data_IF_721759313858
#
_entry.id   IF_721759313858
#
_cell.length_a   1.000
_cell.length_b   1.000
_cell.length_c   1.000
_cell.angle_alpha   90.00
_cell.angle_beta   90.00
_cell.angle_gamma   90.00
#
_symmetry.space_group_name_H-M   'P 1'
#
loop_
_entity.id
_entity.type
_entity.pdbx_description
1 polymer ?
#
# COMPACT_ATOMS: atom_id res chain seq x y z
N UNK A 1 -71.10 8.06 -21.50
CA UNK A 1 -70.11 7.78 -19.99
C UNK A 1 -69.16 7.45 -20.37
N UNK A 2 -67.94 7.92 -20.17
CA UNK A 2 -66.33 7.51 -20.48
C UNK A 2 -66.01 7.32 -18.73
N UNK A 3 -65.85 5.72 -18.45
CA UNK A 3 -64.92 5.99 -17.16
C UNK A 3 -63.56 6.35 -16.88
N UNK A 4 -63.08 7.25 -16.70
CA UNK A 4 -61.62 7.49 -16.40
C UNK A 4 -60.88 6.56 -15.07
N UNK A 5 -60.60 5.97 -15.96
CA UNK A 5 -59.52 5.26 -14.55
C UNK A 5 -58.35 5.90 -14.37
N UNK A 6 -58.52 6.17 -12.77
CA UNK A 6 -57.11 6.89 -12.05
C UNK A 6 -56.33 6.10 -11.65
N UNK A 7 -55.00 6.55 -12.57
CA UNK A 7 -53.81 5.74 -12.25
C UNK A 7 -53.38 6.03 -11.01
N UNK A 8 -53.25 4.72 -10.18
CA UNK A 8 -52.67 4.96 -9.06
C UNK A 8 -51.16 5.35 -9.01
N UNK A 9 -50.83 5.99 -8.30
CA UNK A 9 -49.68 6.49 -8.59
C UNK A 9 -48.92 5.43 -7.63
N UNK A 10 -47.90 4.92 -7.86
CA UNK A 10 -46.97 3.55 -7.09
C UNK A 10 -45.90 4.63 -6.35
N UNK A 11 -46.60 4.74 -4.92
CA UNK A 11 -45.58 5.12 -4.01
C UNK A 11 -43.87 4.38 -4.18
N UNK A 12 -43.16 5.03 -4.80
CA UNK A 12 -41.78 4.38 -5.19
C UNK A 12 -41.37 4.50 -3.53
N UNK A 13 -40.89 3.54 -3.29
CA UNK A 13 -40.36 2.98 -1.48
C UNK A 13 -39.20 4.16 -1.27
N UNK A 14 -39.21 4.46 -0.17
CA UNK A 14 -38.26 5.49 0.31
C UNK A 14 -36.38 5.06 -0.19
N UNK A 15 -36.24 5.74 -0.55
CA UNK A 15 -34.41 5.45 -0.68
C UNK A 15 -33.63 4.84 -0.31
N UNK A 16 -33.37 3.09 -0.44
CA UNK A 16 -32.83 2.45 0.39
C UNK A 16 -31.29 2.87 0.74
N UNK A 17 -30.61 2.69 1.97
CA UNK A 17 -30.04 3.52 2.32
C UNK A 17 -28.47 3.62 1.47
N UNK A 18 -28.36 4.97 1.19
CA UNK A 18 -27.24 4.98 0.03
C UNK A 18 -25.90 4.36 1.11
N UNK A 19 -25.14 3.28 0.09
CA UNK A 19 -24.20 3.24 0.81
C UNK A 19 -23.62 4.14 0.35
N UNK A 20 -22.59 5.15 1.45
CA UNK A 20 -21.79 6.21 1.11
C UNK A 20 -20.46 5.55 0.58
N UNK A 21 -20.72 5.74 -1.11
CA UNK A 21 -19.44 5.55 -1.72
C UNK A 21 -18.56 6.09 -1.91
N UNK A 22 -17.30 6.01 -1.57
CA UNK A 22 -15.80 6.86 -1.85
C UNK A 22 -16.43 7.80 -3.12
N UNK A 23 -16.03 8.96 -2.82
CA UNK A 23 -15.43 9.95 -4.06
C UNK A 23 -14.20 9.24 -5.14
N UNK A 24 -14.05 10.27 -6.06
CA UNK A 24 -13.32 10.10 -7.32
C UNK A 24 -11.99 10.30 -6.08
N UNK A 25 -11.93 11.62 -5.56
CA UNK A 25 -9.98 11.87 -4.32
C UNK A 25 -10.20 11.14 -3.40
N UNK A 26 -11.00 10.42 -3.11
CA UNK A 26 -11.14 9.52 -1.80
C UNK A 26 -10.55 8.64 -2.05
N UNK A 27 -10.56 7.97 -4.08
CA UNK A 27 -10.45 6.44 -3.93
C UNK A 27 -9.14 7.18 -4.72
N UNK A 28 -8.55 7.87 -5.10
CA UNK A 28 -7.25 8.61 -5.47
C UNK A 28 -6.56 8.57 -4.56
N UNK A 29 -6.73 8.89 -3.45
CA UNK A 29 -5.95 9.18 -2.37
C UNK A 29 -5.84 7.98 -1.57
N UNK A 30 -6.40 6.98 -1.32
CA UNK A 30 -6.69 5.83 -0.81
C UNK A 30 -5.47 4.96 -2.12
N UNK A 31 -5.79 5.25 -3.19
CA UNK A 31 -4.95 4.52 -4.58
C UNK A 31 -3.02 4.80 -4.05
N UNK A 32 -3.12 6.22 -3.98
CA UNK A 32 -1.87 6.70 -3.83
C UNK A 32 -1.17 6.43 -2.40
N UNK A 33 -2.17 6.35 -1.64
CA UNK A 33 -1.40 5.79 -0.45
C UNK A 33 -1.22 4.08 -0.40
N UNK A 34 -1.77 2.92 -0.85
CA UNK A 34 -1.65 2.19 -1.41
C UNK A 34 -0.11 1.86 -2.20
N UNK A 35 0.50 2.88 -3.47
CA UNK A 35 1.14 2.69 -4.44
C UNK A 35 2.33 2.97 -3.36
N UNK A 36 2.13 4.46 -2.22
CA UNK A 36 2.71 4.50 -1.60
C UNK A 36 3.70 3.41 -0.54
N UNK A 37 2.90 2.31 -0.54
CA UNK A 37 3.41 1.39 0.62
C UNK A 37 4.28 0.26 -0.18
N UNK A 38 3.56 0.42 -1.35
CA UNK A 38 4.19 -0.51 -2.54
C UNK A 38 5.68 -0.59 -2.68
N UNK A 39 5.88 1.02 -3.44
CA UNK A 39 7.43 1.74 -3.65
C UNK A 39 8.34 1.66 -1.82
N UNK A 40 7.50 1.99 -0.57
CA UNK A 40 8.44 1.46 0.76
C UNK A 40 8.91 0.56 0.48
N UNK A 41 8.17 -0.58 0.40
CA UNK A 41 8.48 -2.05 0.59
C UNK A 41 9.96 -2.27 -0.08
N UNK A 42 9.82 -2.02 -2.02
CA UNK A 42 10.40 -1.93 -2.60
C UNK A 42 11.82 -1.21 -2.22
N UNK A 43 11.75 -0.06 -1.74
CA UNK A 43 12.97 0.87 -1.52
C UNK A 43 13.36 0.18 0.03
N UNK A 44 13.17 -0.25 0.80
CA UNK A 44 13.95 -1.13 1.60
C UNK A 44 14.33 -3.11 1.04
N UNK A 45 13.66 -3.42 0.32
CA UNK A 45 14.29 -4.81 -0.35
C UNK A 45 15.35 -4.23 -0.80
N UNK A 46 15.51 -2.72 -2.04
CA UNK A 46 16.73 -2.54 -2.59
C UNK A 46 17.93 -2.27 -2.24
N UNK A 47 17.34 -1.24 -0.71
CA UNK A 47 18.09 -1.01 0.28
C UNK A 47 19.14 -2.19 1.20
N UNK A 48 18.49 -3.18 1.31
CA UNK A 48 19.12 -4.57 1.35
C UNK A 48 19.88 -5.12 0.53
N UNK A 49 19.67 -4.83 -0.44
CA UNK A 49 20.51 -5.40 -1.65
C UNK A 49 19.59 -6.60 -2.53
N UNK A 50 17.74 -6.73 -2.36
CA UNK A 50 17.69 -7.53 -2.35
C UNK A 50 17.53 -9.15 -1.48
N UNK A 51 18.12 -9.32 -0.20
CA UNK A 51 18.43 -9.80 0.14
C UNK A 51 17.78 -10.12 1.55
N UNK A 52 17.59 -11.56 2.44
CA UNK A 52 16.74 -11.78 3.03
C UNK A 52 17.53 -12.62 4.28
N UNK A 53 18.11 -12.38 5.45
CA UNK A 53 19.51 -13.02 6.38
C UNK A 53 19.95 -13.62 5.13
N UNK A 54 20.94 -12.68 3.96
CA UNK A 54 21.82 -12.93 3.20
C UNK A 54 21.53 -13.98 2.18
N UNK A 55 20.33 -14.22 1.85
CA UNK A 55 19.41 -14.80 0.79
C UNK A 55 19.10 -14.13 -0.51
N UNK A 56 18.95 -14.12 -1.30
CA UNK A 56 18.15 -13.59 -2.61
C UNK A 56 16.67 -14.06 -2.03
N UNK A 57 15.92 -12.40 -2.21
CA UNK A 57 14.28 -12.57 -2.17
C UNK A 57 14.00 -12.21 -3.65
N UNK A 58 12.69 -12.13 -4.09
CA UNK A 58 12.74 -12.19 -6.07
C UNK A 58 11.23 -11.18 -5.68
N UNK A 59 11.16 -10.78 -4.15
CA UNK A 59 10.11 -10.15 -4.26
C UNK A 59 9.76 -8.92 -5.14
N UNK A 60 10.69 -8.32 -5.29
CA UNK A 60 10.80 -7.26 -6.56
C UNK A 60 10.55 -8.03 -8.06
N UNK A 61 11.08 -9.11 -8.36
CA UNK A 61 10.55 -9.43 -9.45
C UNK A 61 9.86 -9.74 -9.81
N UNK A 62 8.73 -10.22 -8.92
CA UNK A 62 7.23 -10.70 -9.55
C UNK A 62 6.21 -9.84 -8.53
N UNK A 63 5.92 -9.77 -7.26
CA UNK A 63 4.91 -9.37 -6.07
C UNK A 63 4.97 -8.12 -6.49
N UNK A 64 6.28 -7.51 -6.00
CA UNK A 64 5.70 -6.01 -6.12
C UNK A 64 5.99 -5.53 -6.98
N UNK A 65 7.01 -5.66 -8.28
CA UNK A 65 6.58 -5.27 -9.35
C UNK A 65 5.03 -5.44 -9.81
N UNK A 66 4.21 -6.22 -9.84
CA UNK A 66 2.94 -6.71 -10.25
C UNK A 66 1.86 -5.83 -9.46
N UNK A 67 2.18 -5.33 -7.96
CA UNK A 67 1.73 -4.84 -7.46
C UNK A 67 1.69 -3.37 -7.81
N UNK A 68 3.02 -2.91 -8.24
CA UNK A 68 3.08 -1.38 -8.70
C UNK A 68 2.91 -1.31 -9.59
N UNK A 69 2.80 -1.66 -10.74
CA UNK A 69 2.22 -2.14 -11.95
C UNK A 69 0.32 -1.85 -11.69
N UNK A 70 -0.27 -2.45 -11.47
CA UNK A 70 -1.68 -2.43 -10.91
C UNK A 70 -2.10 -1.09 -10.64
N UNK A 71 -1.07 -1.14 -9.33
CA UNK A 71 -1.18 0.31 -8.78
C UNK A 71 -1.31 1.88 -9.30
N UNK A 72 -0.02 1.81 -10.37
CA UNK A 72 -0.32 2.62 -11.23
C UNK A 72 -0.94 2.68 -12.39
N UNK A 73 -1.41 1.85 -12.92
CA UNK A 73 -2.24 1.57 -13.64
C UNK A 73 -3.54 2.02 -13.72
N UNK A 74 -4.49 2.15 -12.11
CA UNK A 74 -5.58 2.30 -11.67
C UNK A 74 -5.26 3.60 -11.68
N UNK A 75 -4.15 4.15 -11.34
CA UNK A 75 -3.85 5.76 -10.67
C UNK A 75 -3.51 6.41 -12.07
N UNK A 76 -3.41 6.02 -13.12
CA UNK A 76 -3.40 6.56 -13.96
C UNK A 76 -4.86 7.04 -14.85
N UNK A 77 -5.83 5.95 -15.11
CA UNK A 77 -7.29 6.33 -15.01
C UNK A 77 -8.05 7.20 -14.13
N UNK A 78 -7.76 7.63 -13.15
CA UNK A 78 -7.95 8.54 -12.09
C UNK A 78 -7.34 10.20 -12.07
N UNK A 79 -6.24 9.88 -12.83
CA UNK A 79 -5.06 11.35 -12.84
C UNK A 79 -4.08 11.27 -13.95
N UNK A 80 -4.59 11.02 -14.89
CA UNK A 80 -3.92 10.67 -16.20
C UNK A 80 -2.91 11.82 -16.89
N UNK A 81 -3.02 13.21 -16.15
CA UNK A 81 -1.96 13.90 -16.33
C UNK A 81 -0.87 13.82 -15.28
N UNK A 82 -0.75 13.26 -14.20
CA UNK A 82 0.46 12.45 -13.48
C UNK A 82 1.26 11.48 -14.26
N UNK A 83 2.36 12.51 -14.84
CA UNK A 83 3.14 11.70 -15.51
C UNK A 83 4.32 10.59 -14.30
N UNK A 84 4.34 10.48 -13.10
CA UNK A 84 5.08 9.23 -12.23
C UNK A 84 4.42 8.13 -12.39
N UNK A 85 3.19 7.72 -13.12
CA UNK A 85 2.76 6.62 -12.40
C UNK A 85 3.25 5.61 -14.23
N UNK A 86 3.30 6.42 -15.03
CA UNK A 86 3.72 6.16 -16.37
C UNK A 86 5.50 5.72 -16.16
N UNK A 87 6.48 6.93 -15.18
CA UNK A 87 7.65 6.37 -15.10
C UNK A 87 7.88 5.27 -14.46
N UNK A 88 7.00 5.46 -13.50
CA UNK A 88 7.09 3.83 -12.59
C UNK A 88 6.95 2.87 -13.67
N UNK A 89 5.85 2.30 -14.46
CA UNK A 89 6.13 1.47 -15.63
C UNK A 89 7.42 1.39 -16.13
N UNK A 90 7.82 2.41 -16.38
CA UNK A 90 8.92 1.97 -17.39
C UNK A 90 10.12 1.97 -16.72
N UNK A 91 10.52 2.42 -15.46
CA UNK A 91 11.58 1.94 -14.54
C UNK A 91 11.42 0.31 -14.54
N UNK A 92 9.98 -0.14 -13.85
CA UNK A 92 9.94 -1.62 -13.98
C UNK A 92 10.55 -2.38 -15.12
N UNK A 93 10.28 -1.89 -16.47
CA UNK A 93 10.13 -2.75 -17.71
C UNK A 93 11.92 -3.16 -17.75
N UNK A 94 12.36 -1.65 -17.46
CA UNK A 94 13.86 -1.43 -17.80
C UNK A 94 14.58 -2.09 -16.24
N UNK A 95 14.42 -2.28 -15.69
CA UNK A 95 14.91 -2.49 -14.53
C UNK A 95 14.73 -3.93 -13.72
N UNK A 96 13.56 -4.90 -14.70
CA UNK A 96 12.87 -5.86 -14.28
C UNK A 96 14.17 -7.12 -14.05
N UNK A 97 14.97 -6.95 -15.18
CA UNK A 97 16.17 -7.91 -15.85
C UNK A 97 17.34 -8.31 -13.91
N UNK A 98 17.34 -7.30 -13.84
CA UNK A 98 18.53 -6.80 -12.48
C UNK A 98 18.00 -6.98 -11.37
N UNK A 99 16.31 -7.35 -11.29
CA UNK A 99 16.14 -8.40 -10.32
C UNK A 99 15.39 -9.62 -9.70
N UNK A 100 16.05 -10.47 -10.59
CA UNK A 100 15.89 -11.81 -10.77
C UNK A 100 16.81 -12.36 -9.59
N UNK A 101 16.58 -13.45 -8.93
CA UNK A 101 17.26 -14.65 -8.21
C UNK A 101 18.42 -14.66 -8.78
N UNK A 102 18.50 -14.79 -9.77
CA UNK A 102 19.95 -15.34 -10.44
C UNK A 102 20.76 -13.59 -10.50
N UNK A 103 20.21 -13.00 -11.02
CA UNK A 103 21.13 -11.62 -11.23
C UNK A 103 21.65 -11.15 -9.29
N UNK A 104 20.19 -11.23 -8.65
CA UNK A 104 20.51 -11.07 -7.01
C UNK A 104 22.11 -12.18 -6.45
N UNK A 105 21.88 -13.42 -6.75
CA UNK A 105 22.78 -14.36 -6.33
C UNK A 105 24.13 -13.90 -7.18
N UNK A 106 24.49 -13.90 -7.59
CA UNK A 106 25.51 -13.41 -8.38
C UNK A 106 26.35 -11.96 -8.08
N UNK A 107 25.28 -10.62 -7.41
CA UNK A 107 25.74 -9.79 -6.76
C UNK A 107 26.30 -9.00 -8.02
N UNK A 108 25.87 -9.20 -9.66
CA UNK A 108 26.13 -7.92 -10.31
C UNK A 108 26.14 -6.51 -10.36
N UNK A 109 24.48 -6.26 -9.82
CA UNK A 109 24.23 -4.94 -9.43
C UNK A 109 24.42 -4.34 -8.02
N UNK A 110 24.97 -5.17 -6.97
CA UNK A 110 25.40 -4.68 -5.91
C UNK A 110 25.08 -3.47 -5.46
N UNK A 111 26.36 -2.68 -6.42
CA UNK A 111 26.03 -1.25 -6.41
C UNK A 111 25.17 -0.37 -6.59
N UNK A 112 24.26 -0.68 -7.48
CA UNK A 112 23.33 -0.29 -8.18
C UNK A 112 22.11 0.15 -7.47
N UNK A 113 21.67 -1.43 -6.47
CA UNK A 113 20.47 -1.40 -6.11
C UNK A 113 20.61 -0.14 -4.76
N UNK A 114 21.42 0.47 -3.92
CA UNK A 114 21.19 1.52 -3.48
C UNK A 114 20.40 2.99 -3.79
N UNK A 115 20.85 3.10 -5.55
CA UNK A 115 20.56 4.50 -6.06
C UNK A 115 19.23 4.28 -6.46
N UNK A 116 18.73 2.85 -7.16
CA UNK A 116 17.39 1.88 -7.14
C UNK A 116 16.50 2.60 -6.53
N UNK A 117 17.12 2.12 -4.90
CA UNK A 117 16.10 2.33 -3.58
C UNK A 117 15.87 3.86 -3.47
N UNK A 118 16.82 4.70 -3.73
CA UNK A 118 17.12 6.60 -3.99
C UNK A 118 15.41 6.64 -5.07
N UNK A 119 15.44 6.43 -6.14
CA UNK A 119 14.58 6.30 -7.49
C UNK A 119 12.89 6.06 -6.68
N UNK A 120 12.70 5.31 -6.01
CA UNK A 120 11.56 4.49 -5.00
C UNK A 120 11.31 5.63 -4.23
N UNK A 121 12.39 6.00 -3.24
CA UNK A 121 11.63 7.13 -2.50
C UNK A 121 11.64 8.76 -3.13
N UNK A 122 12.12 9.03 -4.68
CA UNK A 122 11.67 9.85 -5.36
C UNK A 122 10.32 9.74 -5.93
N UNK A 123 10.00 8.72 -6.53
CA UNK A 123 8.50 8.20 -6.94
C UNK A 123 7.46 8.37 -5.82
N UNK A 124 8.03 8.04 -4.40
CA UNK A 124 6.43 8.41 -3.35
C UNK A 124 6.66 9.72 -2.76
N UNK A 125 7.71 10.27 -2.86
CA UNK A 125 7.84 12.18 -2.59
C UNK A 125 7.10 12.92 -3.36
N UNK A 126 7.10 12.40 -4.42
CA UNK A 126 6.27 12.69 -6.10
C UNK A 126 4.59 12.45 -5.92
N UNK A 127 4.55 11.43 -5.10
CA UNK A 127 3.06 10.61 -5.12
C UNK A 127 2.46 11.56 -4.30
N UNK A 128 2.98 11.24 -2.77
CA UNK A 128 2.42 11.67 -1.42
C UNK A 128 3.05 12.91 -1.23
N UNK A 129 3.55 14.03 -2.00
CA UNK A 129 3.70 15.16 -1.39
C UNK A 129 5.34 14.88 -0.84
N UNK A 130 5.48 13.81 -0.15
CA UNK A 130 6.88 13.81 1.40
C UNK A 130 7.20 12.45 1.18
N UNK A 131 8.41 12.06 2.14
CA UNK A 131 8.73 10.64 2.77
C UNK A 131 8.23 10.09 4.27
N UNK A 132 7.52 11.04 4.32
CA UNK A 132 7.15 10.81 5.67
C UNK A 132 5.86 9.51 5.99
N UNK A 133 6.34 8.20 6.61
CA UNK A 133 5.74 7.08 6.67
C UNK A 133 4.26 7.14 6.84
N UNK A 134 3.68 8.34 8.02
CA UNK A 134 2.76 8.31 8.09
C UNK A 134 1.83 8.99 6.84
N UNK A 135 2.53 9.35 6.41
CA UNK A 135 1.73 9.61 4.97
C UNK A 135 0.68 8.84 3.94
N UNK A 136 1.13 7.34 4.31
CA UNK A 136 0.89 5.98 3.61
C UNK A 136 -0.67 5.49 4.40
N UNK A 137 -0.35 5.71 5.81
CA UNK A 137 -1.49 5.12 6.40
C UNK A 137 -2.67 6.20 6.49
N UNK A 138 -3.95 5.91 6.74
CA UNK A 138 -5.33 6.23 6.38
C UNK A 138 -5.33 7.15 7.80
N UNK A 139 -6.08 8.27 7.70
CA UNK A 139 -6.04 9.18 8.49
C UNK A 139 -6.75 7.88 9.94
N UNK A 140 -7.44 7.19 9.61
CA UNK A 140 -8.65 6.65 10.71
C UNK A 140 -7.77 5.89 11.35
N UNK A 141 -6.08 5.12 10.54
CA UNK A 141 -5.72 4.21 10.92
C UNK A 141 -4.72 4.80 11.82
N UNK A 142 -4.45 5.64 11.45
CA UNK A 142 -3.19 6.10 12.74
C UNK A 142 -3.03 6.63 14.27
N UNK A 143 -2.72 5.55 15.18
CA UNK A 143 -2.85 5.34 16.58
C UNK A 143 -2.11 6.93 16.89
N UNK A 144 -3.05 7.75 17.89
CA UNK A 144 -1.88 8.51 18.62
C UNK A 144 -0.70 7.64 19.74
N UNK A 145 0.30 8.67 20.26
CA UNK A 145 1.46 7.83 20.76
C UNK A 145 0.91 7.42 21.98
N UNK A 146 -0.17 8.10 22.84
CA UNK A 146 -0.62 7.70 23.92
C UNK A 146 -1.17 6.10 23.41
N UNK A 147 -2.26 5.67 22.34
CA UNK A 147 -2.62 4.88 21.85
C UNK A 147 -1.93 3.51 21.87
N UNK A 148 -0.39 3.88 21.29
CA UNK A 148 0.26 2.89 21.14
C UNK A 148 1.34 2.57 22.63
N UNK A 149 1.39 3.94 23.22
CA UNK A 149 1.78 3.19 24.88
C UNK A 149 1.08 2.38 25.68
N UNK A 150 -0.57 2.52 25.53
CA UNK A 150 -1.56 2.04 25.78
C UNK A 150 -1.87 0.42 25.75
N UNK A 151 -1.67 0.39 24.17
CA UNK A 151 -1.67 -1.20 23.87
C UNK A 151 -0.18 -1.89 24.02
N UNK A 152 0.56 -1.63 23.95
CA UNK A 152 2.33 -1.85 24.53
C UNK A 152 2.13 -2.34 25.81
N UNK A 153 1.56 -1.61 26.89
CA UNK A 153 1.34 -1.78 27.91
C UNK A 153 0.48 -3.01 28.11
N UNK A 154 -0.60 -3.12 27.73
CA UNK A 154 -1.35 -4.27 27.34
C UNK A 154 -0.66 -5.32 27.25
N UNK A 155 0.43 -5.52 26.34
CA UNK A 155 0.75 -6.69 25.98
C UNK A 155 2.10 -6.83 26.55
N UNK A 156 2.89 -6.32 27.54
CA UNK A 156 3.56 -6.32 28.30
C UNK A 156 2.95 -7.18 29.79
N UNK A 157 1.45 -6.33 29.88
CA UNK A 157 0.79 -7.29 31.18
C UNK A 157 0.62 -8.93 30.99
N UNK A 158 0.38 -8.86 29.64
CA UNK A 158 -0.76 -10.28 29.00
C UNK A 158 1.07 -11.17 29.24
N UNK A 159 2.06 -11.04 28.57
CA UNK A 159 3.37 -11.81 28.37
C UNK A 159 4.02 -11.88 29.96
N UNK A 160 3.95 -10.94 30.81
CA UNK A 160 3.78 -11.21 32.56
C UNK A 160 2.83 -12.42 33.24
N UNK A 161 1.50 -11.91 32.83
CA UNK A 161 0.62 -13.30 33.38
C UNK A 161 0.62 -14.28 32.64
N UNK A 162 1.23 -14.64 31.28
CA UNK A 162 1.36 -15.80 30.74
C UNK A 162 2.58 -16.94 31.30
N UNK A 163 3.63 -15.70 32.01
CA UNK A 163 4.54 -16.49 32.47
C UNK A 163 4.60 -16.84 33.85
N UNK A 164 3.87 -15.69 34.42
CA UNK A 164 3.16 -16.82 36.28
C UNK A 164 2.65 -17.44 36.08
N UNK A 165 1.77 -17.78 35.32
CA UNK A 165 0.33 -18.89 34.91
C UNK A 165 1.13 -20.47 34.50
N UNK A 166 2.64 -19.67 34.20
CA UNK A 166 3.50 -21.20 33.44
C UNK A 166 4.47 -21.82 34.60
N UNK A 167 4.70 -20.72 35.54
CA UNK A 167 5.52 -20.91 36.77
C UNK A 167 4.50 -21.66 37.91
N UNK A 168 3.37 -21.15 37.85
CA UNK A 168 2.41 -21.85 38.75
C UNK A 168 1.99 -23.28 38.40
N UNK A 169 2.16 -23.86 37.20
CA UNK A 169 1.39 -25.26 37.05
C UNK A 169 3.02 -26.18 37.23
N UNK A 170 4.36 -25.87 37.24
CA UNK A 170 5.21 -26.83 37.92
C UNK A 170 4.97 -27.19 39.21
#
# INVERSE_FOLDING_TARGET
TITAEREEAATVPALAARYDLPTSEETAQALKRRLGKELYRAELDLSNKLRIAGKPCDCLESKHTLLLEAAAEELIAQEPDNPVYFEIIDWIKQNQPKVTIEAISTGKYDDEYPHMAAEFKGFRKRILGTTVRTAMVEPKEQISLEQAKKIAAEEVVKEVEEKWHSQEKK
#
